data_IF_908781092158
#
_entry.id   IF_908781092158
#
_cell.length_a   1.000
_cell.length_b   1.000
_cell.length_c   1.000
_cell.angle_alpha   90.00
_cell.angle_beta   90.00
_cell.angle_gamma   90.00
#
_symmetry.space_group_name_H-M   'P 1'
#
loop_
_entity.id
_entity.type
_entity.pdbx_description
1 polymer ?
#
# COMPACT_ATOMS: atom_id res chain seq x y z
N UNK A 1 28.26 -13.58 -13.33
CA UNK A 1 26.84 -14.15 -12.21
C UNK A 1 26.93 -12.95 -11.36
N UNK A 2 25.90 -12.20 -11.77
CA UNK A 2 25.13 -11.70 -9.76
C UNK A 2 25.01 -12.34 -8.63
N UNK A 3 25.70 -11.97 -7.55
CA UNK A 3 25.42 -12.53 -6.07
C UNK A 3 24.35 -12.18 -6.06
N UNK A 4 23.14 -13.07 -6.28
CA UNK A 4 22.21 -13.30 -6.04
C UNK A 4 21.97 -13.16 -4.45
N UNK A 5 21.72 -11.22 -4.08
CA UNK A 5 21.66 -10.79 -2.72
C UNK A 5 20.34 -11.83 -1.91
N UNK A 6 21.03 -12.09 -0.88
CA UNK A 6 20.06 -12.96 0.57
C UNK A 6 20.50 -12.12 1.59
N UNK A 7 19.31 -12.84 2.45
CA UNK A 7 19.50 -12.30 3.82
C UNK A 7 19.93 -13.27 5.01
N UNK A 8 19.44 -12.67 5.97
CA UNK A 8 20.35 -13.48 7.34
C UNK A 8 18.91 -13.87 8.09
N UNK A 9 19.17 -15.00 9.02
CA UNK A 9 18.15 -15.21 9.96
C UNK A 9 18.09 -14.04 11.25
N UNK A 10 18.70 -13.42 11.36
CA UNK A 10 18.63 -12.35 12.26
C UNK A 10 18.04 -10.43 11.31
N UNK A 11 17.86 -10.62 10.50
CA UNK A 11 17.34 -9.93 9.67
C UNK A 11 15.58 -10.11 9.25
N UNK A 12 15.68 -11.51 8.73
CA UNK A 12 14.42 -11.97 8.97
C UNK A 12 13.44 -11.72 10.36
N UNK A 13 14.01 -12.25 11.72
CA UNK A 13 13.54 -12.41 13.00
C UNK A 13 13.45 -10.72 13.37
N UNK A 14 14.24 -9.36 13.04
CA UNK A 14 14.15 -8.25 13.06
C UNK A 14 13.08 -7.79 12.61
N UNK A 15 12.62 -7.99 11.37
CA UNK A 15 11.57 -7.64 10.65
C UNK A 15 10.20 -8.31 11.11
N UNK A 16 9.99 -9.02 11.65
CA UNK A 16 9.26 -9.99 12.18
C UNK A 16 9.07 -9.22 13.72
N UNK A 17 9.70 -9.29 14.11
CA UNK A 17 9.61 -8.62 15.89
C UNK A 17 9.09 -7.52 15.81
N UNK A 18 9.27 -6.38 14.74
CA UNK A 18 9.25 -5.00 13.89
C UNK A 18 7.79 -4.90 13.65
N UNK A 19 7.02 -5.95 12.93
CA UNK A 19 6.14 -6.28 12.63
C UNK A 19 4.87 -6.45 13.67
N UNK A 20 5.13 -7.26 14.67
CA UNK A 20 4.36 -7.51 15.39
C UNK A 20 4.45 -6.82 16.59
N UNK A 21 5.14 -5.65 16.90
CA UNK A 21 5.89 -5.06 17.73
C UNK A 21 4.89 -3.46 17.23
N UNK A 22 4.54 -3.52 16.19
CA UNK A 22 4.26 -2.07 15.17
C UNK A 22 2.85 -1.52 16.06
N UNK A 23 3.59 -0.37 16.69
CA UNK A 23 2.25 0.52 17.14
C UNK A 23 1.32 1.00 16.37
N UNK A 24 0.26 1.21 16.89
CA UNK A 24 -0.86 2.07 15.97
C UNK A 24 0.12 3.61 16.28
N UNK A 25 0.04 4.29 15.28
CA UNK A 25 -0.05 5.97 15.03
C UNK A 25 -1.30 6.62 14.67
N UNK A 26 -0.69 7.31 16.08
CA UNK A 26 -2.38 8.38 16.16
C UNK A 26 -1.59 9.61 15.64
N UNK A 27 -2.39 9.79 14.49
CA UNK A 27 -2.09 10.85 13.98
C UNK A 27 -3.04 11.83 14.51
N UNK A 28 -2.13 13.21 14.62
CA UNK A 28 -2.94 14.46 14.90
C UNK A 28 -3.48 15.13 14.04
N UNK A 29 -3.27 14.90 12.46
CA UNK A 29 -3.92 15.82 11.48
C UNK A 29 -4.04 14.98 10.97
N UNK A 30 -5.24 14.43 9.63
CA UNK A 30 -5.01 13.91 8.52
C UNK A 30 -5.96 14.66 7.47
N UNK A 31 -5.21 14.36 6.23
CA UNK A 31 -5.46 14.96 4.89
C UNK A 31 -5.87 14.58 3.93
N UNK A 32 -6.63 14.88 3.20
CA UNK A 32 -7.01 13.72 1.61
C UNK A 32 -6.97 14.55 0.61
N UNK A 33 -6.22 14.18 -0.57
CA UNK A 33 -6.48 14.93 -1.86
C UNK A 33 -6.95 13.38 -2.86
N UNK A 34 -7.91 13.97 -3.97
CA UNK A 34 -7.72 13.23 -4.55
C UNK A 34 -7.58 13.86 -6.71
N UNK A 35 -7.40 13.24 -7.25
CA UNK A 35 -6.66 13.85 -8.39
C UNK A 35 -7.34 13.27 -9.63
N UNK A 36 -8.05 14.11 -10.48
CA UNK A 36 -9.09 13.64 -11.80
C UNK A 36 -8.85 14.35 -13.29
N UNK A 37 -8.87 13.38 -13.94
CA UNK A 37 -8.74 14.74 -15.16
C UNK A 37 -10.73 15.28 -15.59
N UNK A 38 -10.92 16.16 -16.17
CA UNK A 38 -11.35 16.62 -16.68
C UNK A 38 -12.41 15.93 -17.78
N UNK A 39 -11.53 15.68 -18.55
CA UNK A 39 -11.66 15.02 -19.98
C UNK A 39 -11.35 13.79 -19.77
N UNK A 40 -11.58 13.19 -18.25
CA UNK A 40 -11.33 11.60 -18.38
C UNK A 40 -12.29 10.33 -19.43
N UNK A 41 -11.36 9.12 -19.74
CA UNK A 41 -12.49 8.74 -20.46
C UNK A 41 -12.94 7.21 -19.86
N UNK A 42 -12.71 7.33 -18.51
CA UNK A 42 -12.53 5.71 -17.37
C UNK A 42 -13.67 6.38 -16.32
N UNK A 43 -14.39 6.84 -16.35
CA UNK A 43 -15.94 7.47 -15.23
C UNK A 43 -14.57 7.46 -14.17
N UNK A 44 -13.78 7.77 -14.11
CA UNK A 44 -12.84 8.06 -12.59
C UNK A 44 -13.68 9.73 -11.52
N UNK A 45 -14.38 10.11 -11.73
CA UNK A 45 -15.28 11.02 -11.32
C UNK A 45 -16.40 10.17 -10.41
N UNK A 46 -16.53 8.98 -10.64
CA UNK A 46 -17.21 8.32 -9.52
C UNK A 46 -16.47 8.06 -8.40
N UNK A 47 -15.03 7.21 -8.96
CA UNK A 47 -14.20 7.31 -7.36
C UNK A 47 -14.09 8.18 -6.68
N UNK A 48 -14.33 9.67 -7.08
CA UNK A 48 -14.35 10.69 -6.37
C UNK A 48 -15.15 10.74 -4.81
N UNK A 49 -16.48 10.10 -5.30
CA UNK A 49 -17.62 9.69 -4.31
C UNK A 49 -16.95 8.89 -3.34
N UNK A 50 -16.17 7.64 -4.03
CA UNK A 50 -15.90 6.21 -2.98
C UNK A 50 -15.00 6.15 -2.22
N UNK A 51 -14.10 7.79 -2.80
CA UNK A 51 -12.50 7.74 -1.98
C UNK A 51 -13.32 8.82 -0.49
N UNK A 52 -13.99 9.66 -1.28
CA UNK A 52 -14.58 10.57 -0.10
C UNK A 52 -15.03 9.80 1.46
N UNK A 53 -15.86 8.46 0.73
CA UNK A 53 -16.04 7.71 1.83
C UNK A 53 -15.22 7.09 2.48
N UNK A 54 -14.02 6.51 1.77
CA UNK A 54 -13.29 6.06 2.39
C UNK A 54 -12.60 6.94 3.08
N UNK A 55 -12.19 7.86 2.78
CA UNK A 55 -11.54 8.98 3.63
C UNK A 55 -12.31 9.67 4.88
N UNK A 56 -13.63 9.51 4.89
CA UNK A 56 -14.62 9.48 5.91
C UNK A 56 -14.60 8.90 6.96
N UNK A 57 -14.58 7.21 6.45
CA UNK A 57 -14.47 6.54 7.28
C UNK A 57 -13.02 6.56 8.49
N UNK A 58 -11.73 7.09 7.51
CA UNK A 58 -11.12 7.13 8.50
C UNK A 58 -10.73 8.48 9.35
N UNK A 59 -11.05 9.09 9.26
CA UNK A 59 -11.84 10.57 9.95
C UNK A 59 -11.07 11.67 9.74
N UNK A 60 -10.68 11.49 8.14
CA UNK A 60 -10.71 12.84 7.10
C UNK A 60 -11.82 13.80 6.76
N UNK A 61 -12.73 14.92 7.77
CA UNK A 61 -13.65 15.97 7.04
C UNK A 61 -13.56 16.34 5.85
N UNK A 62 -12.72 16.71 5.16
CA UNK A 62 -12.64 17.21 3.88
C UNK A 62 -11.43 16.44 3.21
N UNK A 63 -12.11 16.29 1.38
CA UNK A 63 -11.42 15.85 0.50
C UNK A 63 -10.81 17.03 -0.44
N UNK A 64 -9.55 17.42 -0.55
CA UNK A 64 -9.36 18.29 -1.38
C UNK A 64 -9.38 17.70 -3.18
N UNK A 65 -10.01 18.59 -4.08
CA UNK A 65 -10.02 18.22 -5.39
C UNK A 65 -9.24 18.46 -6.37
N UNK A 66 -8.44 17.59 -7.29
CA UNK A 66 -7.56 18.30 -8.25
C UNK A 66 -8.12 18.04 -9.49
N UNK A 67 -9.10 18.61 -10.04
CA UNK A 67 -9.69 18.42 -11.45
C UNK A 67 -8.05 19.13 -12.76
N UNK A 68 -7.85 18.34 -13.20
CA UNK A 68 -6.90 18.10 -14.18
C UNK A 68 -7.49 19.09 -15.10
N UNK A 69 -7.57 20.01 -15.70
CA UNK A 69 -8.45 20.72 -16.74
C UNK A 69 -7.36 19.92 -18.44
N UNK A 70 -8.51 19.82 -19.38
CA UNK A 70 -8.07 19.35 -20.67
C UNK A 70 -7.47 20.29 -21.54
N UNK A 71 -7.62 21.43 -21.09
CA UNK A 71 -6.61 22.33 -21.86
C UNK A 71 -5.03 22.99 -21.02
N UNK A 72 -4.87 22.05 -20.02
CA UNK A 72 -3.98 22.09 -19.18
C UNK A 72 -2.57 21.31 -20.10
N UNK A 73 -1.69 22.40 -20.52
CA UNK A 73 -0.92 21.92 -21.19
C UNK A 73 1.10 21.53 -20.29
N UNK A 74 0.72 21.58 -18.92
CA UNK A 74 1.34 21.29 -18.23
C UNK A 74 0.76 20.62 -16.97
N UNK A 75 0.38 19.18 -16.72
CA UNK A 75 -0.28 18.93 -15.65
C UNK A 75 0.35 18.41 -15.01
N UNK A 76 1.61 18.67 -14.39
CA UNK A 76 2.84 18.20 -13.45
C UNK A 76 2.15 19.32 -12.39
N UNK A 77 1.99 20.50 -13.29
CA UNK A 77 2.51 22.00 -12.05
C UNK A 77 1.00 21.83 -11.19
N UNK A 78 -0.09 21.57 -12.08
CA UNK A 78 -1.55 21.42 -11.88
C UNK A 78 -1.36 20.23 -10.24
N UNK A 79 -0.99 19.50 -10.71
CA UNK A 79 -0.85 18.19 -9.59
C UNK A 79 0.06 18.46 -8.50
N UNK A 80 1.17 18.84 -8.85
CA UNK A 80 2.45 19.21 -7.46
C UNK A 80 1.46 20.53 -6.98
N UNK A 81 1.55 21.49 -7.34
CA UNK A 81 0.40 23.01 -6.85
C UNK A 81 -0.52 22.35 -5.49
N UNK A 82 -1.59 21.58 -6.51
CA UNK A 82 -2.48 21.01 -5.28
C UNK A 82 -1.84 20.02 -3.98
N UNK A 83 -1.09 19.33 -4.48
CA UNK A 83 -0.67 18.48 -3.51
C UNK A 83 -0.12 19.34 -2.70
N UNK A 84 0.87 20.49 -2.38
CA UNK A 84 2.01 21.39 -1.73
C UNK A 84 1.14 22.03 -1.45
N UNK A 85 -0.43 22.50 -1.88
CA UNK A 85 -1.78 23.06 -0.73
C UNK A 85 -2.05 22.30 -0.15
N UNK A 86 -2.31 21.07 0.31
CA UNK A 86 -2.89 20.00 0.48
C UNK A 86 -1.83 20.02 1.76
N UNK A 87 -0.63 19.83 1.97
CA UNK A 87 0.15 19.59 2.49
C UNK A 87 0.19 20.74 3.74
N UNK A 88 0.26 21.91 2.95
CA UNK A 88 0.09 23.07 3.60
C UNK A 88 -1.16 23.60 4.68
N UNK A 89 -2.03 22.97 4.07
CA UNK A 89 -3.40 23.51 4.85
C UNK A 89 -2.89 22.12 6.03
N UNK A 90 -2.94 21.10 5.75
CA UNK A 90 -2.26 19.80 6.63
C UNK A 90 -1.77 20.70 8.38
N UNK A 91 -0.65 21.35 7.58
CA UNK A 91 -0.22 21.41 8.61
C UNK A 91 -0.29 23.05 9.58
N UNK A 92 -1.09 24.01 8.57
CA UNK A 92 -1.48 24.88 9.22
C UNK A 92 -2.64 24.52 9.87
N UNK A 93 -2.95 23.65 10.33
CA UNK A 93 -4.05 23.11 11.33
C UNK A 93 -3.54 22.81 12.74
N UNK A 94 -1.68 23.71 12.82
CA UNK A 94 -1.36 23.20 14.55
C UNK A 94 -1.42 22.25 15.61
N UNK A 95 -1.32 21.21 15.03
CA UNK A 95 -1.81 20.57 15.56
C UNK A 95 -0.74 20.01 15.98
N UNK A 96 -0.16 19.29 17.28
CA UNK A 96 1.49 19.13 17.62
C UNK A 96 1.44 17.28 17.60
N UNK A 97 2.17 16.64 16.26
CA UNK A 97 1.74 15.51 16.37
C UNK A 97 2.73 14.74 15.25
N UNK A 98 2.21 13.50 14.64
CA UNK A 98 1.98 13.29 13.17
C UNK A 98 1.23 13.58 12.19
N UNK A 99 1.10 13.30 10.91
CA UNK A 99 0.28 14.04 10.01
C UNK A 99 0.13 12.76 9.39
N UNK A 100 -1.07 12.47 8.71
CA UNK A 100 -1.11 11.57 7.78
C UNK A 100 -1.97 12.34 6.61
N UNK A 101 -1.19 12.11 4.91
CA UNK A 101 -1.63 12.72 3.87
C UNK A 101 -1.88 11.11 3.55
N UNK A 102 -2.81 11.31 2.50
CA UNK A 102 -3.56 10.28 1.76
C UNK A 102 -4.33 10.49 0.35
N UNK A 103 -3.11 10.16 -0.89
CA UNK A 103 -2.95 11.21 -1.90
C UNK A 103 -3.71 9.79 -2.99
N UNK A 104 -5.03 10.59 -3.61
CA UNK A 104 -5.71 9.07 -4.25
C UNK A 104 -5.48 9.68 -5.87
N UNK A 105 -5.24 8.62 -6.88
CA UNK A 105 -5.74 9.17 -8.35
C UNK A 105 -6.16 7.82 -9.19
N UNK A 106 -7.05 8.10 -9.81
CA UNK A 106 -8.20 7.52 -10.62
C UNK A 106 -8.12 8.03 -12.21
N UNK A 107 -7.99 7.12 -12.80
CA UNK A 107 -7.79 7.25 -14.38
C UNK A 107 -7.32 6.29 -14.97
N UNK A 108 -6.85 6.75 -15.91
CA UNK A 108 -5.51 5.91 -16.86
C UNK A 108 -4.24 6.34 -16.46
N UNK A 109 -3.16 5.16 -16.09
CA UNK A 109 -1.98 5.12 -16.55
C UNK A 109 -0.97 4.25 -16.86
N UNK A 110 -0.04 4.35 -17.04
CA UNK A 110 0.98 3.36 -18.25
C UNK A 110 2.35 3.54 -17.55
N UNK A 111 3.21 2.47 -18.17
CA UNK A 111 4.67 2.68 -17.52
C UNK A 111 5.41 2.67 -19.03
N UNK A 112 6.24 3.80 -18.62
CA UNK A 112 7.37 4.05 -19.33
C UNK A 112 8.85 3.62 -19.20
N UNK A 113 9.51 2.79 -19.58
CA UNK A 113 10.84 1.93 -19.31
C UNK A 113 11.51 3.23 -19.04
N UNK A 114 12.31 4.39 -19.92
CA UNK A 114 12.63 5.82 -19.64
C UNK A 114 12.23 6.29 -18.56
N UNK A 115 11.01 6.68 -18.46
CA UNK A 115 10.69 7.69 -17.50
C UNK A 115 9.56 7.00 -16.15
N UNK A 116 9.83 6.01 -16.04
CA UNK A 116 8.87 5.45 -15.23
C UNK A 116 6.74 5.28 -15.36
N UNK A 117 6.24 5.41 -13.86
CA UNK A 117 4.75 5.52 -14.51
C UNK A 117 4.47 6.56 -14.53
N UNK A 118 3.51 6.74 -15.39
CA UNK A 118 2.88 7.65 -15.73
C UNK A 118 1.21 7.81 -16.08
N UNK A 119 0.31 9.23 -16.32
CA UNK A 119 -0.90 9.19 -15.78
C UNK A 119 -1.18 10.28 -16.84
N UNK A 120 -2.65 9.81 -17.27
CA UNK A 120 -3.05 10.56 -18.73
C UNK A 120 -4.88 10.72 -18.75
N UNK A 121 -4.92 11.29 -19.24
CA UNK A 121 -6.88 11.82 -19.29
C UNK A 121 -7.14 10.77 -20.26
N UNK A 122 -6.89 10.69 -21.27
CA UNK A 122 -7.63 9.73 -22.95
C UNK A 122 -6.59 9.34 -23.53
N UNK A 123 -7.34 7.98 -23.89
CA UNK A 123 -6.32 7.49 -25.12
C UNK A 123 -5.84 8.64 -25.90
N UNK A 124 -4.63 8.19 -26.66
CA UNK A 124 -3.98 9.60 -27.44
C UNK A 124 -3.93 10.96 -27.01
N UNK A 125 -3.79 11.00 -25.58
CA UNK A 125 -3.63 11.97 -24.80
C UNK A 125 -2.11 12.62 -25.28
N UNK A 126 -1.93 13.41 -25.47
CA UNK A 126 -0.09 14.07 -25.35
C UNK A 126 0.06 14.95 -24.14
N UNK A 127 -0.91 15.10 -23.14
CA UNK A 127 -0.28 15.48 -21.84
C UNK A 127 -0.41 14.55 -20.95
N UNK A 128 0.38 14.25 -20.01
CA UNK A 128 0.76 13.20 -18.83
C UNK A 128 1.18 14.02 -17.73
N UNK A 129 1.13 13.61 -16.35
CA UNK A 129 2.19 13.89 -15.77
C UNK A 129 2.81 12.39 -14.81
N UNK A 130 3.59 12.10 -14.36
CA UNK A 130 4.26 11.26 -13.77
C UNK A 130 4.21 10.72 -12.12
N UNK A 131 4.67 9.59 -12.18
CA UNK A 131 4.51 9.45 -10.09
C UNK A 131 5.25 10.27 -9.44
N UNK A 132 6.31 10.89 -10.22
CA UNK A 132 7.34 11.87 -9.86
C UNK A 132 6.39 12.96 -9.11
N UNK A 133 5.38 13.90 -10.07
CA UNK A 133 4.79 14.70 -9.74
C UNK A 133 4.23 14.43 -8.44
N UNK A 134 3.54 13.22 -8.04
CA UNK A 134 2.82 13.30 -7.09
C UNK A 134 3.56 13.54 -4.99
N UNK A 135 4.71 12.68 -5.72
CA UNK A 135 6.17 12.63 -4.49
C UNK A 135 6.35 14.09 -4.17
N UNK A 136 6.96 14.95 -5.69
CA UNK A 136 7.85 15.80 -5.47
C UNK A 136 7.38 16.78 -4.46
N UNK A 137 6.35 17.10 -3.88
CA UNK A 137 5.91 18.44 -3.13
C UNK A 137 6.47 17.39 -1.54
N UNK A 138 5.94 16.31 -1.54
CA UNK A 138 6.32 15.15 -0.59
C UNK A 138 7.40 15.29 0.06
N UNK A 139 8.40 15.51 -1.41
CA UNK A 139 9.71 14.85 -1.04
C UNK A 139 10.73 16.36 -0.68
N UNK A 140 10.08 17.52 -1.53
CA UNK A 140 10.77 18.95 -1.06
C UNK A 140 10.07 19.79 -0.01
N UNK A 141 9.28 19.10 0.83
CA UNK A 141 8.77 19.88 1.66
C UNK A 141 9.47 19.71 2.81
N UNK A 142 10.17 20.76 3.14
CA UNK A 142 11.76 20.46 4.49
C UNK A 142 11.03 21.11 5.70
N UNK A 143 9.63 22.08 5.15
CA UNK A 143 9.54 22.66 6.48
C UNK A 143 8.20 21.87 6.88
N UNK A 144 8.12 21.97 8.63
CA UNK A 144 6.68 21.26 8.77
C UNK A 144 7.02 20.06 9.95
N UNK A 145 5.50 19.71 10.31
CA UNK A 145 5.70 18.52 11.23
C UNK A 145 5.74 16.96 10.67
N UNK A 146 6.25 15.92 11.41
CA UNK A 146 6.48 14.35 10.82
C UNK A 146 5.42 13.95 10.38
N UNK A 147 5.14 13.41 9.35
CA UNK A 147 4.08 13.18 8.41
C UNK A 147 4.42 11.68 7.32
N UNK A 148 3.71 10.70 7.44
CA UNK A 148 3.69 10.03 6.49
C UNK A 148 2.67 9.82 5.28
N UNK A 149 2.86 9.60 4.13
CA UNK A 149 1.97 9.78 3.36
C UNK A 149 1.29 7.82 2.60
N UNK A 150 -0.03 7.98 2.19
CA UNK A 150 -0.50 6.88 1.38
C UNK A 150 -0.50 7.22 -0.04
N UNK A 151 -0.45 6.77 -1.07
CA UNK A 151 -0.51 6.72 -2.52
C UNK A 151 -1.69 6.03 -2.89
N UNK A 152 -2.58 5.87 -3.08
CA UNK A 152 -3.74 5.51 -3.62
C UNK A 152 -4.07 5.36 -5.29
N UNK A 153 -3.56 4.69 -6.15
CA UNK A 153 -3.44 4.37 -7.69
C UNK A 153 -4.31 3.41 -7.85
N UNK A 154 -5.52 4.05 -8.48
CA UNK A 154 -6.51 3.53 -8.90
C UNK A 154 -6.67 3.40 -10.54
N UNK A 155 -5.32 2.83 -11.03
CA UNK A 155 -5.76 2.74 -12.71
C UNK A 155 -4.27 1.67 -12.77
N UNK A 156 -3.88 1.60 -14.22
CA UNK A 156 -2.80 0.54 -14.14
C UNK A 156 -1.50 1.08 -13.51
N UNK A 157 -0.47 -0.04 -13.20
CA UNK A 157 0.59 0.27 -12.17
C UNK A 157 1.60 -0.66 -12.43
N UNK A 158 2.64 -0.13 -12.70
CA UNK A 158 3.67 -1.43 -13.04
C UNK A 158 4.54 -1.86 -12.08
N UNK A 159 4.60 -2.69 -11.76
CA UNK A 159 5.59 -4.33 -10.64
C UNK A 159 7.15 -3.34 -10.66
N UNK A 160 7.56 -3.29 -12.23
CA UNK A 160 8.96 -2.49 -12.29
C UNK A 160 9.10 -0.82 -11.51
N UNK A 161 7.87 -0.29 -10.55
CA UNK A 161 7.83 0.41 -10.49
C UNK A 161 8.98 0.76 -8.64
N UNK A 162 10.19 1.28 -9.36
CA UNK A 162 11.07 1.32 -8.03
C UNK A 162 11.19 2.75 -7.59
N UNK A 163 10.67 3.28 -6.65
CA UNK A 163 10.64 4.77 -6.02
C UNK A 163 12.01 4.65 -5.06
N UNK A 164 12.68 5.39 -5.53
CA UNK A 164 14.07 6.00 -4.28
C UNK A 164 13.48 7.51 -3.80
N UNK A 165 12.84 7.66 -3.21
CA UNK A 165 12.28 8.73 -2.35
C UNK A 165 12.89 9.63 -1.20
N UNK A 166 13.93 10.41 -1.37
CA UNK A 166 14.06 11.03 -0.41
C UNK A 166 13.16 11.33 1.17
N UNK A 167 13.23 10.60 1.62
CA UNK A 167 12.30 10.83 3.34
C UNK A 167 12.91 11.17 4.29
N UNK A 168 12.12 11.97 5.03
CA UNK A 168 12.71 12.47 6.25
C UNK A 168 12.79 11.15 7.04
N UNK A 169 13.28 11.62 8.33
CA UNK A 169 13.56 10.43 9.04
C UNK A 169 12.15 10.01 9.79
N UNK A 170 11.94 8.58 9.90
CA UNK A 170 10.74 8.26 10.61
C UNK A 170 9.09 8.34 9.37
N UNK A 171 9.64 8.80 8.55
CA UNK A 171 8.28 9.06 7.66
C UNK A 171 8.14 7.14 6.85
N UNK A 172 6.99 7.30 6.67
CA UNK A 172 6.83 6.13 5.41
C UNK A 172 5.88 6.86 4.68
N UNK A 173 5.80 6.30 3.19
CA UNK A 173 5.36 6.93 1.88
C UNK A 173 5.02 5.30 1.32
N UNK A 174 4.06 4.46 1.14
CA UNK A 174 3.18 3.56 0.67
C UNK A 174 2.68 3.73 -0.15
N UNK A 175 2.49 3.43 -1.48
CA UNK A 175 1.86 2.65 -2.64
C UNK A 175 1.09 1.59 -2.59
N UNK A 176 -0.11 1.87 -2.65
CA UNK A 176 -1.23 0.62 -3.42
C UNK A 176 -1.88 0.96 -4.61
N UNK A 177 -1.87 -0.20 -5.35
CA UNK A 177 -2.18 0.30 -6.48
C UNK A 177 -2.78 -1.17 -6.52
N UNK A 178 -3.99 -1.56 -7.79
CA UNK A 178 -4.36 -3.20 -8.43
C UNK A 178 -3.14 -3.36 -9.76
N UNK A 179 -3.33 -4.36 -9.66
CA UNK A 179 -2.06 -4.91 -11.16
C UNK A 179 -3.36 -5.18 -12.11
N UNK A 180 -3.98 -4.20 -12.53
CA UNK A 180 -4.47 -4.47 -13.46
C UNK A 180 -5.92 -4.51 -13.57
N UNK A 181 -6.73 -4.49 -14.51
CA UNK A 181 -8.05 -4.88 -14.34
C UNK A 181 -8.26 -5.90 -15.39
N UNK A 182 -8.93 -7.05 -15.55
CA UNK A 182 -9.06 -8.48 -16.60
C UNK A 182 -10.39 -7.51 -16.97
N UNK A 183 -10.19 -7.77 -18.38
CA UNK A 183 -12.05 -7.83 -18.84
C UNK A 183 -11.56 -9.79 -19.56
N UNK A 184 -12.99 -9.83 -18.50
CA UNK A 184 -13.46 -11.27 -18.36
C UNK A 184 -13.93 -11.96 -20.06
N UNK A 185 -13.29 -11.03 -20.69
CA UNK A 185 -13.60 -11.58 -22.67
C UNK A 185 -12.06 -12.21 -22.86
N UNK A 186 -11.14 -11.92 -22.57
CA UNK A 186 -10.09 -12.33 -23.09
C UNK A 186 -8.93 -13.25 -22.21
N UNK A 187 -8.86 -15.03 -22.91
CA UNK A 187 -8.10 -15.83 -21.94
C UNK A 187 -6.63 -15.80 -21.66
N UNK A 188 -5.90 -15.18 -22.79
CA UNK A 188 -4.53 -15.51 -22.53
C UNK A 188 -3.45 -14.27 -23.45
N UNK A 189 -4.31 -13.05 -23.46
CA UNK A 189 -3.09 -11.98 -24.18
C UNK A 189 -3.30 -10.87 -22.66
N UNK A 190 -2.16 -10.59 -22.19
CA UNK A 190 -1.73 -9.49 -21.45
C UNK A 190 -1.89 -8.01 -22.47
N UNK A 191 -3.30 -8.13 -22.09
CA UNK A 191 -3.73 -6.41 -22.70
C UNK A 191 -2.88 -6.07 -21.38
N UNK A 192 -2.33 -4.59 -21.15
CA UNK A 192 -1.94 -3.86 -20.26
C UNK A 192 -3.18 -3.40 -20.06
N UNK A 193 -3.73 -3.56 -18.66
CA UNK A 193 -5.53 -3.81 -18.30
C UNK A 193 -5.46 -2.36 -18.28
N UNK A 194 -6.06 -1.78 -18.62
CA UNK A 194 -7.32 -0.13 -18.82
C UNK A 194 -8.18 -0.56 -17.95
N UNK A 195 -8.04 1.02 -17.15
CA UNK A 195 -9.01 1.21 -16.93
C UNK A 195 -10.19 1.83 -17.66
N UNK A 196 -11.24 1.76 -18.10
CA UNK A 196 -12.61 1.59 -18.31
C UNK A 196 -14.11 1.82 -18.11
N UNK A 197 -15.02 3.23 -18.69
CA UNK A 197 -15.78 3.42 -18.09
C UNK A 197 -16.83 2.72 -17.71
N UNK A 198 -16.80 1.29 -18.64
CA UNK A 198 -18.13 0.48 -17.81
C UNK A 198 -17.54 -0.30 -16.59
N UNK A 199 -16.28 -0.16 -16.10
CA UNK A 199 -15.65 -0.68 -14.72
C UNK A 199 -16.69 0.13 -13.57
N UNK A 200 -17.32 -0.99 -12.74
CA UNK A 200 -18.37 0.13 -11.90
C UNK A 200 -17.33 -1.02 -10.62
N UNK A 201 -16.67 -1.70 -10.60
CA UNK A 201 -16.00 -2.84 -9.32
C UNK A 201 -14.46 -1.85 -9.41
N UNK A 202 -14.29 -0.69 -9.00
CA UNK A 202 -13.14 -0.28 -9.53
C UNK A 202 -12.45 -0.60 -8.21
N UNK A 203 -11.09 -0.13 -8.04
CA UNK A 203 -10.21 -0.61 -6.55
C UNK A 203 -10.64 0.52 -5.62
N UNK A 204 -11.06 1.84 -5.93
CA UNK A 204 -11.11 2.57 -4.54
C UNK A 204 -12.70 2.48 -4.39
N UNK A 205 -13.56 1.72 -5.16
CA UNK A 205 -15.02 1.19 -4.36
C UNK A 205 -14.63 -0.13 -3.48
N UNK A 206 -13.64 -0.69 -4.09
CA UNK A 206 -13.28 -2.10 -3.40
C UNK A 206 -12.68 -1.89 -1.78
N UNK A 207 -12.09 -0.76 -1.63
CA UNK A 207 -11.28 -0.43 -0.64
C UNK A 207 -12.12 0.08 0.30
N UNK A 208 -12.93 1.11 -0.26
CA UNK A 208 -13.90 2.11 0.34
C UNK A 208 -15.26 1.08 1.12
N UNK A 209 -15.46 -0.13 0.52
CA UNK A 209 -16.60 -1.08 0.19
C UNK A 209 -16.05 -2.04 1.81
N UNK A 210 -14.80 -2.48 1.72
CA UNK A 210 -14.28 -3.26 2.80
C UNK A 210 -14.09 -2.53 3.98
N UNK A 211 -13.41 -1.18 3.96
CA UNK A 211 -13.28 -0.63 4.91
C UNK A 211 -14.68 0.16 6.04
N UNK A 212 -15.69 0.18 5.08
CA UNK A 212 -17.10 0.32 5.28
C UNK A 212 -17.61 -0.95 5.99
N UNK A 213 -17.32 -1.59 5.32
CA UNK A 213 -17.77 -3.11 6.10
C UNK A 213 -16.99 -3.67 7.74
N UNK A 214 -16.01 -3.43 7.26
CA UNK A 214 -14.55 -3.14 9.00
C UNK A 214 -15.62 -2.44 9.78
N UNK A 215 -15.49 -0.95 9.96
CA UNK A 215 -16.41 -0.17 10.44
C UNK A 215 -17.71 -0.80 11.13
N UNK A 216 -18.16 -1.45 10.57
CA UNK A 216 -19.60 -1.89 10.64
C UNK A 216 -19.35 -3.11 12.00
N UNK A 217 -18.13 -3.93 11.65
CA UNK A 217 -18.26 -5.21 12.20
C UNK A 217 -17.26 -4.63 13.38
N UNK A 218 -16.99 -3.51 13.89
CA UNK A 218 -16.41 -3.30 14.94
C UNK A 218 -14.90 -2.97 14.93
N UNK A 219 -14.09 -3.11 13.57
CA UNK A 219 -12.56 -3.20 13.60
C UNK A 219 -12.38 -1.76 14.06
N UNK A 220 -11.05 -1.62 14.54
CA UNK A 220 -10.27 -0.33 14.74
C UNK A 220 -9.48 -0.32 14.24
N UNK A 221 -8.75 -1.24 14.09
CA UNK A 221 -7.24 -1.34 14.39
C UNK A 221 -6.69 -1.55 12.61
N UNK A 222 -6.23 -0.47 12.08
CA UNK A 222 -5.82 -0.99 10.50
C UNK A 222 -4.95 -0.93 9.46
N UNK A 223 -3.93 -1.42 9.18
CA UNK A 223 -2.75 -0.91 7.92
C UNK A 223 -2.92 -1.26 6.49
N UNK A 224 -2.72 -0.52 5.89
CA UNK A 224 -3.47 -0.15 4.37
C UNK A 224 -2.87 -1.43 3.82
N UNK A 225 -1.68 -1.90 4.07
CA UNK A 225 -1.18 -3.21 3.13
C UNK A 225 -2.21 -4.55 3.56
N UNK A 226 -2.76 -4.86 4.58
CA UNK A 226 -4.10 -5.60 5.27
C UNK A 226 -5.36 -5.19 4.07
N UNK A 227 -5.63 -4.35 4.51
CA UNK A 227 -6.91 -3.67 3.21
C UNK A 227 -6.41 -3.97 1.91
N UNK A 228 -5.15 -3.35 1.37
CA UNK A 228 -4.78 -4.08 0.37
C UNK A 228 -5.36 -5.04 -0.45
N UNK A 229 -4.58 -6.46 0.67
CA UNK A 229 -4.81 -7.87 0.80
C UNK A 229 -5.79 -8.25 0.48
N UNK A 230 -6.99 -8.00 1.40
CA UNK A 230 -8.41 -8.68 1.71
C UNK A 230 -9.68 -7.68 0.48
N UNK A 231 -9.22 -6.79 0.51
CA UNK A 231 -9.76 -5.79 -0.82
C UNK A 231 -9.59 -6.76 -2.09
N UNK A 232 -8.52 -7.92 -2.46
CA UNK A 232 -8.30 -8.90 -3.36
C UNK A 232 -8.71 -10.26 -2.98
N UNK A 233 -9.37 -10.37 -2.01
CA UNK A 233 -9.22 -11.57 -1.84
C UNK A 233 -10.67 -12.47 -3.06
N UNK A 234 -11.30 -11.65 -3.38
CA UNK A 234 -12.57 -12.64 -4.57
C UNK A 234 -11.44 -13.21 -5.36
N UNK A 235 -11.94 -14.50 -5.96
CA UNK A 235 -10.79 -14.87 -6.78
C UNK A 235 -11.07 -14.84 -8.21
N UNK A 236 -10.61 -14.11 -8.96
CA UNK A 236 -10.18 -13.32 -10.51
C UNK A 236 -9.41 -12.50 -10.17
N UNK A 237 -8.68 -11.71 -9.75
CA UNK A 237 -8.25 -10.17 -9.88
C UNK A 237 -7.07 -9.91 -9.55
N UNK A 238 -5.85 -10.49 -9.95
CA UNK A 238 -4.96 -9.99 -9.81
C UNK A 238 -4.06 -9.44 -8.76
N UNK A 239 -2.19 -9.30 -8.44
CA UNK A 239 -1.90 -9.33 -7.67
C UNK A 239 -1.68 -7.93 -7.28
N UNK A 240 -1.79 -8.01 -6.11
CA UNK A 240 -1.89 -6.33 -5.57
C UNK A 240 -0.73 -5.52 -5.53
N UNK A 241 -0.18 -4.73 -6.15
CA UNK A 241 1.04 -3.54 -6.17
C UNK A 241 1.08 -3.16 -4.24
N UNK A 242 1.93 -3.52 -3.56
CA UNK A 242 2.17 -2.87 -2.46
C UNK A 242 3.55 -2.68 -2.45
N UNK A 243 4.36 -1.36 -2.41
CA UNK A 243 5.47 -0.67 -2.56
C UNK A 243 5.77 0.43 -1.24
N UNK A 244 6.85 0.21 -0.61
CA UNK A 244 7.56 1.18 0.46
C UNK A 244 8.36 1.71 -0.73
N UNK A 245 7.86 3.13 -0.57
CA UNK A 245 8.74 4.31 -1.12
C UNK A 245 9.51 5.29 -0.50
N UNK A 246 9.21 5.06 1.02
CA UNK A 246 10.13 5.39 2.10
C UNK A 246 9.31 4.23 3.23
N UNK A 247 10.52 4.45 4.05
CA UNK A 247 10.20 3.29 5.18
C UNK A 247 10.12 2.02 5.46
N UNK A 248 9.91 1.28 6.17
CA UNK A 248 9.80 -0.39 5.94
C UNK A 248 9.17 -1.03 7.10
N UNK A 249 7.81 -0.31 7.09
CA UNK A 249 6.47 -0.92 7.92
C UNK A 249 5.31 -0.03 7.66
N UNK A 250 4.33 -1.18 7.66
CA UNK A 250 3.09 -0.43 7.05
C UNK A 250 2.60 0.51 8.17
N UNK A 251 2.05 1.85 7.18
CA UNK A 251 0.94 2.69 7.82
C UNK A 251 -0.14 2.24 8.78
N UNK A 252 0.00 1.91 10.44
CA UNK A 252 -1.08 1.17 10.89
C UNK A 252 -2.30 2.53 11.46
N UNK A 253 -3.29 2.09 11.74
CA UNK A 253 -4.32 3.50 12.00
C UNK A 253 -5.33 3.32 12.38
N UNK A 254 -6.16 4.20 13.33
CA UNK A 254 -7.27 3.66 14.11
C UNK A 254 -8.38 4.18 13.23
N UNK A 255 -9.27 3.65 12.71
CA UNK A 255 -10.44 3.98 12.19
C UNK A 255 -11.68 4.40 13.30
N UNK A 256 -11.75 5.91 13.55
CA UNK A 256 -12.54 6.61 14.79
C UNK A 256 -13.79 6.08 15.34
N UNK A 257 -14.01 5.81 16.50
CA UNK A 257 -15.84 5.49 16.73
C UNK A 257 -16.22 7.38 16.42
N UNK A 258 -17.52 7.37 15.86
CA UNK A 258 -18.07 8.59 16.27
C UNK A 258 -18.99 8.68 17.47
N UNK A 259 -19.06 10.31 18.13
CA UNK A 259 -19.79 10.23 19.15
C UNK A 259 -20.56 11.76 19.05
N UNK A 260 -21.85 11.61 18.69
CA UNK A 260 -22.23 13.30 18.52
C UNK A 260 -21.73 13.75 17.01
N UNK A 261 -21.48 13.29 16.43
CA UNK A 261 -20.47 13.93 15.08
C UNK A 261 -19.09 13.44 15.17
N UNK A 262 -18.41 13.52 16.16
CA UNK A 262 -17.17 13.95 16.73
C UNK A 262 -16.17 12.96 16.48
N UNK A 263 -15.04 12.57 15.66
CA UNK A 263 -14.37 11.67 16.17
C UNK A 263 -13.78 11.40 17.45
N UNK A 264 -13.50 10.05 18.01
CA UNK A 264 -13.09 9.59 19.02
C UNK A 264 -12.28 8.30 18.88
N UNK A 265 -10.84 8.06 19.01
CA UNK A 265 -9.64 7.33 18.88
C UNK A 265 -9.56 7.00 20.53
N UNK A 266 -9.83 5.56 20.71
CA UNK A 266 -10.12 4.74 21.81
C UNK A 266 -8.13 4.74 22.09
N UNK A 267 -7.88 4.68 23.23
CA UNK A 267 -6.61 5.01 23.46
C UNK A 267 -6.41 3.20 23.73
N UNK A 268 -7.58 2.30 23.88
CA UNK A 268 -6.85 0.75 23.76
C UNK A 268 -6.77 0.42 22.53
N UNK A 269 -5.86 -0.57 22.93
CA UNK A 269 -4.89 -1.23 21.72
C UNK A 269 -6.28 -2.70 21.87
N UNK A 270 -7.17 -2.89 20.77
CA UNK A 270 -7.26 -4.06 20.69
C UNK A 270 -6.81 -4.91 19.30
N UNK A 271 -6.56 -6.40 20.05
CA UNK A 271 -5.92 -7.19 18.58
C UNK A 271 -6.72 -6.77 17.52
N UNK A 272 -6.17 -6.48 16.48
CA UNK A 272 -6.78 -6.50 15.00
C UNK A 272 -7.51 -8.32 14.82
N UNK A 273 -8.42 -7.95 14.91
CA UNK A 273 -9.52 -9.63 13.98
C UNK A 273 -8.83 -9.21 12.73
N UNK A 274 -7.80 -9.80 12.33
CA UNK A 274 -7.26 -9.83 11.27
C UNK A 274 -8.07 -9.99 9.99
N UNK A 275 -8.84 -9.47 9.48
CA UNK A 275 -9.83 -9.51 8.40
C UNK A 275 -8.97 -10.28 6.93
N UNK A 276 -9.92 -11.45 6.95
CA UNK A 276 -9.31 -11.95 5.54
C UNK A 276 -8.30 -13.36 6.26
N UNK A 277 -8.90 -14.36 4.60
CA UNK A 277 -8.25 -15.70 5.06
C UNK A 277 -6.69 -15.81 4.18
N UNK A 278 -6.38 -14.78 3.97
CA UNK A 278 -5.18 -14.63 2.91
C UNK A 278 -3.64 -15.11 4.11
N UNK A 279 -3.55 -16.21 3.94
CA UNK A 279 -1.91 -16.13 4.26
C UNK A 279 -0.87 -16.57 2.60
N UNK A 280 -0.24 -15.07 2.90
CA UNK A 280 0.54 -15.31 1.54
C UNK A 280 1.83 -16.35 2.04
N UNK A 281 2.37 -17.03 1.01
CA UNK A 281 3.37 -17.98 0.87
C UNK A 281 4.97 -17.17 0.56
N UNK A 282 5.52 -16.35 1.68
CA UNK A 282 6.67 -16.32 1.11
C UNK A 282 7.81 -16.82 1.47
N UNK A 283 8.79 -16.98 0.92
CA UNK A 283 10.29 -17.64 0.67
C UNK A 283 11.55 -16.95 0.74
N UNK A 284 12.81 -17.04 1.73
CA UNK A 284 13.56 -16.29 2.30
C UNK A 284 14.84 -17.22 1.83
N UNK A 285 15.27 -16.65 1.22
CA UNK A 285 16.73 -17.30 1.01
C UNK A 285 17.44 -16.86 2.19
N UNK A 286 18.38 -17.59 3.10
CA UNK A 286 19.33 -17.21 3.92
C UNK A 286 20.07 -17.86 3.67
N UNK A 287 21.20 -16.60 4.41
CA UNK A 287 22.58 -17.17 4.26
C UNK A 287 23.12 -18.00 5.27
N UNK A 288 23.59 -19.63 5.06
CA UNK A 288 24.49 -19.79 6.12
C UNK A 288 25.53 -19.34 6.71
N UNK A 289 24.89 -19.05 7.87
CA UNK A 289 25.80 -17.98 9.07
C UNK A 289 26.12 -19.15 9.90
N UNK A 290 27.44 -19.94 10.59
CA UNK A 290 27.54 -20.65 11.43
C UNK A 290 27.65 -19.74 12.82
N UNK A 291 27.62 -18.86 13.04
CA UNK A 291 27.67 -17.54 14.65
C UNK A 291 26.24 -16.91 13.99
N UNK A 292 25.19 -16.28 13.71
CA UNK A 292 24.03 -15.80 13.43
C UNK A 292 22.81 -16.54 13.52
N UNK A 293 23.22 -17.55 13.48
CA UNK A 293 21.82 -18.91 14.18
C UNK A 293 21.22 -19.71 13.12
N UNK A 294 21.25 -20.68 13.42
CA UNK A 294 20.63 -22.22 12.93
C UNK A 294 18.93 -21.69 12.89
N UNK A 295 19.03 -21.75 11.83
CA UNK A 295 17.42 -21.61 10.89
C UNK A 295 16.40 -22.32 11.69
N UNK A 296 16.89 -23.35 12.16
CA UNK A 296 15.84 -24.33 13.39
C UNK A 296 15.48 -23.25 14.22
N UNK A 297 16.42 -22.67 14.99
CA UNK A 297 15.74 -21.21 16.29
C UNK A 297 14.99 -20.60 15.69
N UNK A 298 15.21 -19.53 14.41
CA UNK A 298 14.33 -18.87 13.60
C UNK A 298 13.16 -19.07 13.59
N UNK A 299 13.12 -20.87 13.47
CA UNK A 299 11.53 -21.75 13.00
C UNK A 299 10.68 -21.82 14.15
N UNK A 300 11.51 -22.22 15.19
CA UNK A 300 11.20 -22.87 16.25
C UNK A 300 10.60 -21.21 17.43
N UNK A 301 11.05 -19.80 17.05
CA UNK A 301 11.09 -18.71 17.98
C UNK A 301 9.60 -18.25 16.94
N UNK A 302 9.29 -18.17 15.50
CA UNK A 302 7.95 -18.03 15.04
C UNK A 302 7.03 -18.80 15.35
N UNK A 303 7.43 -20.39 15.81
CA UNK A 303 6.01 -21.21 15.89
C UNK A 303 5.90 -20.43 17.33
N UNK A 304 6.80 -20.32 18.62
CA UNK A 304 6.22 -19.86 20.06
C UNK A 304 5.01 -18.67 20.14
N UNK A 305 4.95 -18.17 18.85
CA UNK A 305 4.03 -17.13 18.51
C UNK A 305 3.17 -16.92 17.51
N UNK A 306 2.85 -17.91 16.89
CA UNK A 306 2.55 -18.55 15.86
C UNK A 306 0.86 -18.07 15.93
N UNK A 307 0.43 -18.25 16.88
CA UNK A 307 -1.21 -18.24 17.34
C UNK A 307 -1.20 -16.46 17.21
N UNK A 308 -0.43 -15.58 17.84
CA UNK A 308 -0.62 -14.29 18.40
C UNK A 308 -0.29 -13.49 16.62
N UNK A 309 0.07 -14.09 15.88
CA UNK A 309 0.97 -13.20 14.58
C UNK A 309 0.14 -13.49 13.41
N UNK A 310 -0.70 -15.31 13.35
CA UNK A 310 -0.98 -15.84 11.93
C UNK A 310 0.25 -15.83 10.83
N UNK A 311 2.07 -15.75 11.87
CA UNK A 311 3.24 -16.47 10.83
C UNK A 311 3.56 -17.67 11.48
N UNK A 312 3.40 -18.65 10.15
CA UNK A 312 3.40 -19.92 10.36
C UNK A 312 4.74 -20.51 9.78
N UNK A 313 5.46 -21.27 10.07
CA UNK A 313 6.57 -22.40 9.20
C UNK A 313 6.10 -23.25 8.16
N UNK A 314 6.08 -22.93 6.80
CA UNK A 314 5.39 -23.42 5.73
C UNK A 314 6.65 -24.78 5.43
N UNK A 315 7.33 -24.44 5.66
CA UNK A 315 8.67 -25.64 5.39
C UNK A 315 9.85 -25.17 5.80
N UNK A 316 10.82 -25.52 5.72
CA UNK A 316 12.60 -25.75 5.94
C UNK A 316 13.13 -26.23 5.33
N UNK A 317 13.77 -26.07 3.76
CA UNK A 317 14.60 -26.62 3.25
C UNK A 317 16.25 -25.97 3.22
N UNK A 318 16.61 -27.48 3.66
CA UNK A 318 18.48 -27.70 4.05
C UNK A 318 18.76 -27.39 2.65
N UNK A 319 18.63 -27.31 1.45
CA UNK A 319 19.13 -27.16 0.32
C UNK A 319 17.95 -26.54 -0.99
N UNK A 320 18.14 -25.05 -1.12
CA UNK A 320 17.50 -25.22 -2.12
C UNK A 320 18.34 -25.42 -4.12
N UNK A 321 17.54 -24.81 -4.51
CA UNK A 321 18.14 -25.71 -6.10
C UNK A 321 19.63 -25.09 -6.64
N UNK A 322 20.21 -24.17 -5.77
CA UNK A 322 21.34 -23.71 -5.57
C UNK A 322 22.05 -23.44 -4.35
N UNK A 323 21.39 -25.04 -3.55
CA UNK A 323 22.42 -25.31 -1.83
C UNK A 323 22.09 -24.52 -1.21
N UNK A 324 21.43 -23.18 -1.32
CA UNK A 324 21.11 -22.29 -0.21
C UNK A 324 19.94 -22.12 0.49
N UNK A 325 19.87 -22.58 1.76
CA UNK A 325 18.90 -22.92 2.58
C UNK A 325 17.79 -21.95 2.57
N UNK A 326 16.43 -22.36 2.37
CA UNK A 326 15.17 -21.75 2.54
C UNK A 326 14.49 -21.81 3.58
N UNK A 327 13.90 -20.81 4.08
CA UNK A 327 12.66 -20.45 5.02
C UNK A 327 11.51 -20.35 4.19
N UNK A 328 10.32 -20.81 4.32
CA UNK A 328 9.27 -20.48 3.63
C UNK A 328 7.84 -20.68 5.28
N UNK A 329 7.48 -18.82 4.90
CA UNK A 329 6.32 -18.63 5.84
C UNK A 329 5.26 -18.59 5.33
N UNK A 330 4.02 -18.77 6.05
CA UNK A 330 3.00 -19.14 5.76
C UNK A 330 2.81 -17.29 6.69
N UNK A 331 2.18 -15.81 5.92
CA UNK A 331 1.70 -14.77 6.74
C UNK A 331 0.78 -13.73 6.06
N UNK A 332 -0.01 -13.17 7.01
CA UNK A 332 -0.41 -11.78 6.68
C UNK A 332 0.48 -11.51 5.90
N UNK A 333 -0.17 -10.77 4.75
CA UNK A 333 0.02 -9.88 3.44
C UNK A 333 0.89 -8.68 3.82
N UNK A 334 0.43 -8.20 5.14
CA UNK A 334 1.36 -6.77 5.62
C UNK A 334 2.66 -7.61 6.01
N UNK A 335 2.59 -8.41 6.68
CA UNK A 335 4.16 -9.10 6.85
C UNK A 335 4.93 -9.26 5.72
N UNK A 336 4.16 -10.12 4.63
CA UNK A 336 5.02 -10.47 3.47
C UNK A 336 5.59 -9.06 3.01
N UNK A 337 4.46 -7.99 3.25
CA UNK A 337 5.26 -6.59 2.07
C UNK A 337 6.50 -6.24 3.10
N UNK A 338 6.19 -6.64 3.89
CA UNK A 338 7.68 -6.33 4.75
C UNK A 338 8.86 -6.87 4.68
N UNK A 339 8.39 -8.18 4.73
CA UNK A 339 9.95 -9.53 3.76
C UNK A 339 9.97 -9.11 3.38
N UNK A 340 9.28 -8.35 2.28
CA UNK A 340 9.88 -8.49 0.25
C UNK A 340 11.20 -7.50 0.73
N UNK A 341 10.91 -6.44 1.49
CA UNK A 341 12.21 -5.20 1.17
C UNK A 341 13.21 -5.84 1.66
N UNK A 342 13.56 -7.27 2.28
CA UNK A 342 14.68 -8.13 2.32
C UNK A 342 15.03 -8.89 1.00
N UNK A 343 16.95 -8.58 0.86
CA UNK A 343 17.09 -9.53 -0.62
C UNK A 343 16.99 -11.17 -0.47
N UNK A 344 16.64 -11.49 -1.71
CA UNK A 344 16.31 -12.80 -1.42
C UNK A 344 14.86 -13.32 -0.93
N UNK A 345 14.31 -12.55 -0.98
CA UNK A 345 12.61 -12.93 -0.51
C UNK A 345 12.18 -12.79 -1.19
N UNK A 346 10.74 -13.20 -1.51
CA UNK A 346 10.19 -13.45 -2.11
C UNK A 346 8.40 -14.10 -2.14
N UNK A 347 7.67 -13.42 -2.55
CA UNK A 347 6.24 -13.98 -2.38
C UNK A 347 5.96 -14.95 -3.45
N UNK A 348 5.32 -16.09 -3.24
CA UNK A 348 5.33 -17.21 -4.16
C UNK A 348 3.93 -17.07 -4.41
N UNK A 349 3.47 -17.50 -3.21
CA UNK A 349 1.76 -17.76 -4.00
C UNK A 349 0.53 -16.97 -2.45
N UNK A 350 -0.41 -16.63 -3.10
CA UNK A 350 -1.62 -15.96 -1.99
C UNK A 350 -2.46 -17.58 -2.31
N UNK A 351 -2.78 -18.61 -1.28
CA UNK A 351 -3.83 -19.41 -1.23
C UNK A 351 -4.81 -18.68 -0.07
N UNK A 352 -5.72 -18.74 -0.89
CA UNK A 352 -7.22 -18.75 -0.15
C UNK A 352 -7.07 -19.87 0.46
N UNK A 353 -7.40 -20.03 1.92
CA UNK A 353 -7.92 -21.15 2.44
C UNK A 353 -9.72 -20.54 3.03
N UNK A 354 -10.23 -21.43 1.98
CA UNK A 354 -11.63 -21.63 2.25
C UNK A 354 -11.60 -22.58 3.06
N UNK A 355 -12.00 -22.04 4.40
CA UNK A 355 -13.11 -23.09 5.28
C UNK A 355 -14.18 -22.92 5.22
#
# INVERSE_FOLDING_TARGET
>A
MELKQQTTCVEVETKLRQCVELPRCIYSHKSAITIIWENDDTNAGVDVFHFREFARTLGVEDVHECEISGANTVPSICVEGAIASCIKSSFAAQKIGKHLIIIHYAGNGLYDPRRGQYFYAAEGSLHRFYLESLLHPVSTCIDGPAFDVVLIIDAYCSLSITPTVQSKFGQTIELLAPFGYSNDKYDTIVVEPRRSANITNTFTSKISQVLTQWKFLGFRDMNFATLLGVVQEPENVYKPIHKFLAGSLPIKICIPRYLNGVPIYPQEYRQEPIPGQIDGLITCRIVPDPALGDIKKLAQWIESFAERTRVYVHYVSEFGNDGTPILALRAPFHVCCVLESLPGVVLKDRRYTLF
#
